data_IF_627370849033
#
_entry.id   IF_627370849033
#
_cell.length_a   1.000
_cell.length_b   1.000
_cell.length_c   1.000
_cell.angle_alpha   90.00
_cell.angle_beta   90.00
_cell.angle_gamma   90.00
#
_symmetry.space_group_name_H-M   'P 1'
#
loop_
_entity.id
_entity.type
_entity.pdbx_description
1 polymer ?
#
# COMPACT_ATOMS: atom_id res chain seq x y z
N UNK A 1 15.65 -5.17 -4.11
CA UNK A 1 15.30 -4.55 -5.71
C UNK A 1 13.76 -3.75 -5.50
N UNK A 2 13.27 -2.99 -5.84
CA UNK A 2 12.23 -2.62 -5.25
C UNK A 2 11.78 -2.84 -7.13
N UNK A 3 10.50 -3.30 -7.36
CA UNK A 3 10.12 -3.97 -8.62
C UNK A 3 8.68 -3.64 -8.42
N UNK A 4 8.15 -2.88 -9.25
CA UNK A 4 6.59 -2.56 -9.73
C UNK A 4 6.32 -3.27 -11.15
N UNK A 5 5.11 -3.63 -11.58
CA UNK A 5 4.88 -3.88 -13.19
C UNK A 5 3.76 -5.24 -12.78
N UNK A 6 2.82 -5.82 -13.81
CA UNK A 6 2.32 -6.77 -14.50
C UNK A 6 3.17 -8.06 -14.01
N UNK A 7 3.92 -8.46 -14.08
CA UNK A 7 4.52 -9.08 -13.61
C UNK A 7 4.84 -10.25 -12.83
N UNK A 8 3.91 -9.09 -11.49
CA UNK A 8 4.20 -9.74 -10.32
C UNK A 8 2.98 -11.06 -9.90
N UNK A 9 3.42 -12.04 -9.07
CA UNK A 9 2.15 -13.07 -9.14
C UNK A 9 1.02 -13.00 -8.83
N UNK A 10 0.15 -13.07 -9.85
CA UNK A 10 -1.15 -12.93 -9.82
C UNK A 10 -1.88 -13.45 -8.68
N UNK A 11 -2.01 -13.08 -7.65
CA UNK A 11 -3.02 -13.39 -6.55
C UNK A 11 -4.58 -12.97 -6.67
N UNK A 12 -5.22 -13.33 -6.38
CA UNK A 12 -6.93 -13.20 -6.48
C UNK A 12 -6.99 -11.96 -5.55
N UNK A 13 -7.21 -10.80 -6.72
CA UNK A 13 -7.53 -9.65 -6.39
C UNK A 13 -6.08 -9.10 -7.50
N UNK A 14 -5.44 -9.29 -8.13
CA UNK A 14 -4.68 -8.46 -8.93
C UNK A 14 -5.28 -7.22 -9.49
N UNK A 15 -6.24 -7.20 -9.41
CA UNK A 15 -7.04 -5.69 -9.89
C UNK A 15 -6.36 -4.23 -9.06
N UNK A 16 -5.66 -5.17 -8.13
CA UNK A 16 -5.23 -3.37 -7.24
C UNK A 16 -3.42 -4.15 -7.22
N UNK A 17 -3.16 -2.38 -7.46
CA UNK A 17 -1.87 -2.10 -7.92
C UNK A 17 -1.31 -2.33 -6.67
N UNK A 18 0.20 -3.14 -6.90
CA UNK A 18 0.97 -3.27 -5.47
C UNK A 18 2.90 -3.03 -5.70
N UNK A 19 3.11 -2.58 -4.58
CA UNK A 19 4.93 -2.22 -4.30
C UNK A 19 4.77 -3.26 -4.03
N UNK A 20 6.29 -4.65 -3.99
CA UNK A 20 6.44 -5.77 -3.45
C UNK A 20 7.95 -5.21 -3.88
N UNK A 21 8.66 -5.51 -2.32
CA UNK A 21 9.78 -5.28 -1.54
C UNK A 21 10.77 -6.32 -1.13
N UNK A 22 12.08 -6.59 -1.08
CA UNK A 22 12.69 -7.20 -0.60
C UNK A 22 12.85 -6.93 0.96
N UNK A 23 11.89 -7.14 1.25
CA UNK A 23 12.18 -6.29 3.29
C UNK A 23 10.84 -7.59 3.72
N UNK A 24 11.69 -7.45 4.76
CA UNK A 24 11.57 -8.89 6.04
C UNK A 24 10.21 -8.28 7.09
N UNK A 25 9.36 -7.39 6.23
CA UNK A 25 8.46 -7.26 7.20
C UNK A 25 7.43 -7.73 8.39
N UNK A 26 7.34 -7.53 9.54
CA UNK A 26 7.07 -7.60 10.90
C UNK A 26 5.35 -7.41 10.91
N UNK A 27 4.83 -7.62 12.52
CA UNK A 27 3.89 -7.44 12.85
C UNK A 27 4.38 -5.82 13.70
N UNK A 28 3.51 -5.09 13.61
CA UNK A 28 3.63 -3.91 13.39
C UNK A 28 4.20 -2.67 12.60
N UNK A 29 4.33 -3.61 12.02
CA UNK A 29 5.05 -2.34 10.06
C UNK A 29 3.96 -1.86 9.55
N UNK A 30 2.90 -2.75 9.03
CA UNK A 30 1.58 -2.16 8.31
C UNK A 30 1.12 -0.71 8.85
N UNK A 31 0.76 -0.24 7.94
CA UNK A 31 0.28 1.47 7.98
C UNK A 31 2.09 1.97 8.27
N UNK A 32 3.21 1.55 8.36
CA UNK A 32 4.77 2.25 7.92
C UNK A 32 4.33 2.57 6.58
N UNK A 33 5.07 4.03 6.77
CA UNK A 33 5.58 4.33 5.16
C UNK A 33 6.81 3.95 4.40
N UNK A 34 6.56 3.69 3.52
CA UNK A 34 8.12 3.31 2.29
C UNK A 34 8.15 4.42 1.64
N UNK A 35 9.75 4.85 2.05
CA UNK A 35 10.25 5.66 1.26
C UNK A 35 11.47 5.15 0.05
N UNK A 36 12.17 5.92 -0.85
CA UNK A 36 13.11 6.01 -1.42
C UNK A 36 14.27 6.76 -0.46
N UNK A 37 15.58 6.14 -1.57
CA UNK A 37 16.49 6.93 -0.67
C UNK A 37 17.12 8.34 -0.74
N UNK A 38 16.16 9.20 -1.22
CA UNK A 38 15.82 10.65 -0.98
C UNK A 38 14.68 11.04 0.29
N UNK A 39 14.01 10.13 0.58
CA UNK A 39 13.01 9.81 1.44
C UNK A 39 11.71 10.48 1.22
N UNK A 40 11.35 10.50 -0.34
CA UNK A 40 10.09 10.39 -0.71
C UNK A 40 9.41 8.90 -0.80
N UNK A 41 8.00 9.62 0.07
CA UNK A 41 7.07 8.52 0.05
C UNK A 41 6.56 8.24 -1.49
N UNK A 42 6.72 6.58 -1.65
CA UNK A 42 6.28 5.76 -2.67
C UNK A 42 5.34 4.67 -2.12
N UNK A 43 5.17 4.22 -0.92
CA UNK A 43 4.24 3.61 -0.68
C UNK A 43 3.41 3.28 0.79
N UNK A 44 2.80 2.63 1.10
CA UNK A 44 2.27 2.32 2.79
C UNK A 44 2.26 1.17 3.28
N UNK A 45 3.56 0.21 4.10
CA UNK A 45 3.38 -1.22 3.84
C UNK A 45 1.70 -2.05 4.70
N UNK A 46 1.69 -2.51 3.97
CA UNK A 46 0.43 -3.26 4.30
C UNK A 46 0.51 -4.96 5.22
N UNK A 47 1.37 -5.66 4.33
CA UNK A 47 1.65 -7.16 4.47
C UNK A 47 2.75 -7.83 4.14
N UNK A 48 3.35 -8.59 5.15
CA UNK A 48 3.90 -9.56 3.94
C UNK A 48 3.68 -11.13 3.60
N UNK A 49 4.36 -11.30 2.17
CA UNK A 49 3.76 -12.80 1.90
C UNK A 49 4.67 -13.79 2.36
N UNK A 50 5.36 -14.77 2.75
CA UNK A 50 6.08 -15.46 3.47
C UNK A 50 6.68 -14.87 4.60
N UNK A 51 7.94 -14.88 4.61
CA UNK A 51 9.39 -14.85 5.50
C UNK A 51 9.83 -12.93 5.26
N UNK A 52 10.35 -13.11 4.06
CA UNK A 52 11.00 -11.95 3.56
C UNK A 52 10.42 -10.82 2.44
N UNK A 53 9.29 -10.97 2.11
CA UNK A 53 8.76 -10.52 0.60
C UNK A 53 7.72 -9.49 1.71
N UNK A 54 7.75 -8.29 1.30
CA UNK A 54 6.95 -6.89 1.91
C UNK A 54 5.88 -6.53 1.19
N UNK A 55 5.14 -6.32 1.06
CA UNK A 55 3.87 -5.68 0.39
C UNK A 55 3.32 -3.73 0.25
N UNK A 56 3.73 -3.15 -0.10
CA UNK A 56 2.84 -2.10 -0.10
C UNK A 56 1.77 -1.37 -1.23
N UNK A 57 1.22 -0.35 -0.33
CA UNK A 57 -0.23 0.35 -1.37
C UNK A 57 1.14 1.30 -1.65
N UNK A 58 0.94 1.32 -3.21
CA UNK A 58 1.67 2.92 -4.36
C UNK A 58 1.05 4.33 -3.32
N UNK A 59 1.89 5.50 -3.25
CA UNK A 59 1.37 6.29 -3.22
C UNK A 59 0.60 6.94 -3.83
N UNK A 60 0.38 7.00 -5.20
CA UNK A 60 -0.55 7.10 -6.14
C UNK A 60 -1.99 6.90 -5.96
N UNK A 61 -2.51 5.55 -5.30
CA UNK A 61 -3.42 5.15 -5.11
C UNK A 61 -4.05 5.32 -3.66
N UNK A 62 -3.28 5.78 -2.78
CA UNK A 62 -3.54 6.44 -1.10
C UNK A 62 -4.05 7.58 -1.92
N UNK A 63 -3.33 8.64 -2.70
CA UNK A 63 -3.82 9.77 -2.54
C UNK A 63 -5.25 9.92 -3.68
N UNK A 64 -5.38 9.22 -4.68
CA UNK A 64 -6.77 9.20 -5.25
C UNK A 64 -7.76 8.64 -4.64
N UNK A 65 -7.64 7.89 -3.20
CA UNK A 65 -8.41 7.29 -2.62
C UNK A 65 -8.82 8.39 -1.72
N UNK A 66 -7.77 9.27 -1.26
CA UNK A 66 -8.13 10.23 -0.18
C UNK A 66 -8.96 11.61 -0.48
N UNK A 67 -8.59 11.72 -1.53
CA UNK A 67 -9.00 12.84 -3.15
C UNK A 67 -10.33 11.72 -2.76
N UNK A 68 -10.79 11.10 -3.71
CA UNK A 68 -12.03 10.89 -4.20
C UNK A 68 -12.72 10.89 -2.40
N UNK A 69 -12.29 9.73 -1.25
CA UNK A 69 -13.37 10.36 -0.21
C UNK A 69 -13.59 11.88 0.64
N UNK A 70 -12.51 12.39 -0.06
CA UNK A 70 -12.69 14.13 0.32
C UNK A 70 -13.52 15.01 -0.17
N UNK A 71 -13.85 14.55 -1.59
CA UNK A 71 -14.66 15.34 -2.79
C UNK A 71 -15.82 14.42 -2.53
N UNK A 72 -16.62 13.43 -2.31
CA UNK A 72 -17.45 12.76 -1.52
C UNK A 72 -17.37 13.52 -0.29
N UNK A 73 -18.89 14.69 0.05
CA UNK A 73 -18.95 15.27 1.18
C UNK A 73 -18.61 14.39 2.23
N UNK A 74 -17.60 14.05 2.76
CA UNK A 74 -17.14 12.93 4.60
C UNK A 74 -18.33 14.21 5.61
N UNK A 75 -19.61 13.62 6.06
CA UNK A 75 -20.27 14.35 6.73
C UNK A 75 -19.82 13.52 8.13
N UNK A 76 -18.79 12.76 8.40
CA UNK A 76 -18.10 12.44 9.45
C UNK A 76 -19.27 11.63 9.93
N UNK A 77 -20.24 11.01 9.88
CA UNK A 77 -21.15 9.75 10.10
C UNK A 77 -21.14 8.77 9.32
N UNK A 78 -20.15 8.22 8.87
CA UNK A 78 -19.96 6.86 8.24
C UNK A 78 -19.09 6.45 8.87
N UNK A 79 -19.56 5.15 9.30
CA UNK A 79 -19.62 3.86 10.02
C UNK A 79 -18.21 3.06 8.99
N UNK A 80 -16.84 2.97 10.03
CA UNK A 80 -15.92 2.62 9.97
C UNK A 80 -16.23 0.88 9.59
N UNK A 81 -16.38 0.25 8.92
CA UNK A 81 -16.83 -1.05 8.46
C UNK A 81 -15.35 -1.68 8.96
N UNK A 82 -15.12 -1.72 10.04
CA UNK A 82 -13.75 -2.56 10.60
C UNK A 82 -14.73 -4.35 11.03
#
# INVERSE_FOLDING_TARGET
MIGGGSDLPKSPGAERERIVVDLALRPGYSGGPLVDHQGTLIGMSILMTGLEVGMAVPSHVIEEFVAKASSADWSGSGTILV
#
